data_IF_080129417304
#
_entry.id   IF_080129417304
#
_cell.length_a   1.000
_cell.length_b   1.000
_cell.length_c   1.000
_cell.angle_alpha   90.00
_cell.angle_beta   90.00
_cell.angle_gamma   90.00
#
_symmetry.space_group_name_H-M   'P 1'
#
loop_
_entity.id
_entity.type
_entity.pdbx_description
1 polymer ?
#
# COMPACT_ATOMS: atom_id res chain seq x y z
N UNK A 1 -4.28 -16.88 24.63
CA UNK A 1 -2.81 -16.44 24.77
C UNK A 1 -2.44 -16.64 23.79
N UNK A 2 -0.70 -16.14 23.88
CA UNK A 2 0.14 -16.84 23.03
C UNK A 2 0.87 -17.74 22.35
N UNK A 3 0.69 -18.16 21.19
CA UNK A 3 0.23 -19.41 20.76
C UNK A 3 -0.91 -20.32 20.43
N UNK A 4 -1.91 -20.10 21.31
CA UNK A 4 -3.43 -20.57 21.60
C UNK A 4 -3.96 -20.38 19.43
N UNK A 5 -4.25 -21.98 19.66
CA UNK A 5 -5.23 -22.26 18.63
C UNK A 5 -6.41 -21.94 18.47
N UNK A 6 -7.56 -21.35 17.89
CA UNK A 6 -8.73 -21.03 17.91
C UNK A 6 -9.42 -22.04 17.16
N UNK A 7 -10.63 -22.24 17.69
CA UNK A 7 -11.46 -23.65 16.67
C UNK A 7 -11.98 -23.48 15.19
N UNK A 8 -12.21 -23.91 14.40
CA UNK A 8 -12.27 -23.38 13.24
C UNK A 8 -13.52 -22.39 12.75
N UNK A 9 -13.47 -20.99 12.40
CA UNK A 9 -13.90 -20.07 11.89
C UNK A 9 -14.32 -20.09 10.50
N UNK A 10 -15.94 -19.75 10.54
CA UNK A 10 -16.00 -19.54 8.98
C UNK A 10 -16.37 -18.53 8.84
N UNK A 11 -15.77 -18.02 7.57
CA UNK A 11 -16.05 -17.07 6.93
C UNK A 11 -16.24 -16.87 5.63
N UNK A 12 -16.34 -15.67 4.61
CA UNK A 12 -16.72 -16.10 3.60
C UNK A 12 -15.94 -16.57 2.62
N UNK A 13 -15.14 -16.35 2.88
CA UNK A 13 -13.30 -17.42 2.29
C UNK A 13 -13.32 -18.66 2.57
N UNK A 14 -13.99 -19.33 3.57
CA UNK A 14 -13.96 -20.55 3.79
C UNK A 14 -14.01 -20.92 5.37
N UNK A 15 -13.11 -22.11 5.98
CA UNK A 15 -12.92 -22.25 7.05
C UNK A 15 -11.53 -22.36 7.66
N UNK A 16 -11.43 -21.57 9.23
CA UNK A 16 -9.82 -20.92 8.82
C UNK A 16 -9.86 -21.40 10.33
N UNK A 17 -8.54 -21.59 10.80
CA UNK A 17 -7.60 -21.64 12.32
C UNK A 17 -7.08 -21.03 12.21
N UNK A 18 -7.30 -20.17 13.41
CA UNK A 18 -6.73 -19.02 14.14
C UNK A 18 -5.43 -18.99 14.77
N UNK A 19 -3.98 -18.89 15.24
CA UNK A 19 -3.16 -18.87 15.59
C UNK A 19 -2.99 -17.14 16.72
N UNK A 20 -2.72 -17.09 17.96
CA UNK A 20 -2.31 -15.90 18.16
C UNK A 20 -0.96 -15.93 18.32
N UNK A 21 -0.10 -14.60 17.95
CA UNK A 21 0.96 -14.54 18.16
C UNK A 21 1.32 -13.57 19.21
N UNK A 22 2.29 -13.39 19.84
CA UNK A 22 2.95 -12.97 21.09
C UNK A 22 2.24 -11.46 21.40
N UNK A 23 2.50 -11.24 22.54
CA UNK A 23 1.75 -10.06 22.93
C UNK A 23 3.42 -9.20 22.80
N UNK A 24 4.01 -8.32 21.78
CA UNK A 24 5.20 -8.23 21.78
C UNK A 24 5.17 -6.79 22.22
N UNK A 25 6.38 -5.62 22.51
CA UNK A 25 6.17 -4.57 23.06
C UNK A 25 6.11 -3.55 21.58
N UNK A 26 5.48 -2.40 22.09
CA UNK A 26 5.02 -1.45 21.46
C UNK A 26 6.18 -0.79 20.54
N UNK A 27 7.34 -0.53 21.50
CA UNK A 27 8.00 0.07 20.78
C UNK A 27 9.23 -0.76 19.63
N UNK A 28 9.04 -1.95 19.41
CA UNK A 28 9.79 -3.17 18.52
C UNK A 28 8.95 -3.63 17.67
N UNK A 29 7.25 -3.46 17.55
CA UNK A 29 6.37 -3.60 16.34
C UNK A 29 6.02 -1.98 15.87
N UNK A 30 6.63 -0.97 16.55
CA UNK A 30 6.23 0.49 16.01
C UNK A 30 6.45 0.86 14.45
N UNK A 31 7.75 0.50 13.77
CA UNK A 31 8.20 0.47 12.81
C UNK A 31 7.47 -0.61 12.04
N UNK A 32 6.86 -1.40 11.67
CA UNK A 32 5.96 -2.87 11.43
C UNK A 32 4.64 -1.93 11.22
N UNK A 33 3.94 -1.32 12.59
CA UNK A 33 2.80 -1.31 12.59
C UNK A 33 2.78 0.37 11.54
N UNK A 34 3.97 1.38 11.45
CA UNK A 34 4.17 2.80 10.62
C UNK A 34 3.99 2.16 9.31
N UNK A 35 4.49 1.45 8.52
CA UNK A 35 5.08 0.92 7.70
C UNK A 35 3.28 0.13 7.11
N UNK A 36 2.74 -0.57 8.27
CA UNK A 36 1.22 -0.97 7.29
C UNK A 36 0.25 0.15 7.35
N UNK A 37 0.39 0.94 8.25
CA UNK A 37 -0.46 2.32 8.65
C UNK A 37 0.00 2.90 6.99
N UNK A 38 1.39 3.04 6.85
CA UNK A 38 1.25 3.91 5.02
C UNK A 38 0.89 2.82 4.15
N UNK A 39 0.96 1.69 4.11
CA UNK A 39 0.09 0.70 3.07
C UNK A 39 -0.88 1.22 3.19
N UNK A 40 -1.36 1.28 4.38
CA UNK A 40 -3.62 1.20 4.51
C UNK A 40 -3.83 2.45 3.82
N UNK A 41 -3.10 3.64 4.25
CA UNK A 41 -3.51 5.08 3.58
C UNK A 41 -3.31 4.99 2.17
N UNK A 42 -2.27 4.45 1.32
CA UNK A 42 -1.85 4.46 -0.31
C UNK A 42 -3.11 3.81 -0.74
N UNK A 43 -3.59 2.32 -0.08
CA UNK A 43 -4.55 1.24 -0.81
C UNK A 43 -5.74 2.75 -0.73
N UNK A 44 -6.45 3.10 0.16
CA UNK A 44 -6.86 4.25 0.30
C UNK A 44 -7.07 4.97 -0.34
N UNK A 45 -6.47 5.85 -0.28
CA UNK A 45 -5.99 7.42 -1.12
C UNK A 45 -4.83 6.73 -1.78
N UNK A 46 -5.04 6.37 -3.11
CA UNK A 46 -3.76 5.96 -3.51
C UNK A 46 -3.41 7.51 -4.24
N UNK A 47 -4.51 8.05 -4.61
CA UNK A 47 -3.76 10.07 -5.23
C UNK A 47 -2.29 10.50 -4.60
N UNK A 48 -2.05 10.43 -2.71
CA UNK A 48 -1.13 10.23 -1.98
C UNK A 48 0.53 10.36 -3.02
N UNK A 49 0.08 9.01 -3.85
CA UNK A 49 1.68 8.33 -4.31
C UNK A 49 1.86 9.77 -5.64
N UNK A 50 0.60 9.21 -6.43
CA UNK A 50 0.30 9.91 -7.51
C UNK A 50 0.88 11.83 -7.51
N UNK A 51 0.15 12.60 -6.46
CA UNK A 51 0.41 13.53 -6.15
C UNK A 51 2.29 14.01 -5.90
N UNK A 52 2.52 12.67 -5.08
CA UNK A 52 4.35 12.83 -4.73
C UNK A 52 4.82 12.83 -6.02
N UNK A 53 4.36 11.61 -6.78
CA UNK A 53 5.46 11.98 -8.21
C UNK A 53 5.04 13.29 -9.21
N UNK A 54 4.09 13.79 -8.67
CA UNK A 54 3.64 14.94 -9.90
C UNK A 54 4.70 15.80 -9.12
N UNK A 55 4.76 16.69 -7.69
CA UNK A 55 5.30 17.59 -7.06
C UNK A 55 7.03 17.37 -7.24
N UNK A 56 7.69 15.59 -7.46
CA UNK A 56 9.10 15.74 -8.27
C UNK A 56 9.05 16.14 -9.51
N UNK A 57 8.14 15.92 -10.10
CA UNK A 57 8.32 16.12 -11.64
C UNK A 57 8.79 17.41 -12.03
N UNK A 58 7.37 18.11 -11.40
CA UNK A 58 7.50 19.50 -11.65
C UNK A 58 8.90 20.12 -11.01
N UNK A 59 9.29 19.99 -9.51
CA UNK A 59 10.74 19.96 -8.33
C UNK A 59 11.79 20.27 -9.90
N UNK A 60 12.04 18.92 -10.33
CA UNK A 60 13.03 18.68 -11.69
C UNK A 60 13.06 18.91 -13.10
N UNK A 61 11.81 19.87 -13.29
CA UNK A 61 11.06 20.63 -14.06
C UNK A 61 11.32 19.42 -15.81
N UNK A 62 11.27 18.48 -15.36
CA UNK A 62 10.69 17.36 -16.31
C UNK A 62 10.56 17.92 -17.34
N UNK A 63 10.81 17.83 -18.40
CA UNK A 63 10.64 18.22 -19.64
C UNK A 63 10.32 16.70 -20.53
N UNK A 64 8.87 16.54 -21.30
CA UNK A 64 8.69 15.95 -21.81
C UNK A 64 9.09 15.71 -23.36
N UNK A 65 9.96 15.64 -24.03
CA UNK A 65 10.35 15.43 -25.55
C UNK A 65 9.64 14.96 -26.61
N UNK A 66 8.75 13.48 -26.16
CA UNK A 66 8.15 12.67 -26.75
C UNK A 66 6.64 12.31 -25.66
N UNK A 67 5.34 12.88 -26.57
CA UNK A 67 4.41 12.60 -26.37
C UNK A 67 3.20 10.95 -25.76
N UNK A 68 4.04 10.06 -26.37
CA UNK A 68 4.15 8.93 -26.48
C UNK A 68 4.41 8.80 -24.79
N UNK A 69 6.12 8.91 -24.41
CA UNK A 69 6.43 9.36 -23.48
C UNK A 69 5.64 9.87 -22.27
N UNK A 70 5.16 11.02 -22.47
CA UNK A 70 4.58 11.86 -21.39
C UNK A 70 3.41 10.51 -21.14
N UNK A 71 2.50 10.64 -22.12
CA UNK A 71 0.83 9.88 -21.95
C UNK A 71 1.45 8.43 -21.40
N UNK A 72 2.52 7.42 -21.47
CA UNK A 72 3.06 6.60 -20.72
C UNK A 72 3.15 6.71 -19.05
N UNK A 73 3.73 7.87 -18.91
CA UNK A 73 3.98 8.42 -17.22
C UNK A 73 2.83 8.68 -17.06
N UNK A 74 1.69 9.28 -17.78
CA UNK A 74 0.52 9.84 -17.10
C UNK A 74 -0.24 9.05 -17.02
N UNK A 75 -0.36 7.82 -17.80
CA UNK A 75 -1.39 6.68 -17.93
C UNK A 75 -0.93 5.65 -16.75
N UNK A 76 0.47 5.46 -16.64
CA UNK A 76 0.60 4.41 -15.54
C UNK A 76 1.53 4.87 -14.42
N UNK A 77 1.78 5.81 -14.24
CA UNK A 77 2.71 6.05 -12.55
C UNK A 77 2.10 7.52 -11.92
N UNK A 78 1.48 8.50 -13.13
CA UNK A 78 0.41 9.37 -12.51
C UNK A 78 -1.29 9.49 -12.22
N UNK A 79 -1.11 7.93 -12.62
CA UNK A 79 -2.76 7.40 -12.54
C UNK A 79 -3.26 6.61 -11.26
N UNK A 80 -4.07 7.43 -10.71
CA UNK A 80 -4.31 6.85 -9.36
C UNK A 80 -4.99 4.85 -9.55
N UNK A 81 -5.54 4.81 -10.86
CA UNK A 81 -6.52 3.29 -10.88
C UNK A 81 -5.59 2.51 -11.36
N UNK A 82 -4.41 2.96 -11.91
CA UNK A 82 -3.22 2.17 -12.32
C UNK A 82 -2.32 1.01 -11.08
N UNK A 83 -2.35 2.09 -10.53
CA UNK A 83 -1.56 1.73 -8.92
C UNK A 83 -2.69 0.71 -8.47
N UNK A 84 -4.13 0.95 -8.22
CA UNK A 84 -4.87 -0.28 -7.59
C UNK A 84 -4.83 -1.71 -8.16
N UNK A 85 -4.25 -1.65 -9.32
CA UNK A 85 -4.38 -2.62 -9.83
C UNK A 85 -3.22 -3.43 -9.47
N UNK A 86 -2.34 -3.22 -9.14
CA UNK A 86 -1.15 -3.84 -8.75
C UNK A 86 -1.11 -4.32 -7.36
N UNK A 87 -1.89 -3.92 -6.59
CA UNK A 87 -1.61 -4.25 -5.09
C UNK A 87 -2.92 -5.41 -4.92
#
# INVERSE_FOLDING_TARGET
KEGQISDVVKTEYGYHIIRADKEDDFDKEKSKLKEKIIQNKLQEDPKILTDAYKDLLDEYNVDYKDRDVKKAIEDNILNPDALKKQS
#
